data_IF_826874178411
#
_entry.id   IF_826874178411
#
_cell.length_a   1.000
_cell.length_b   1.000
_cell.length_c   1.000
_cell.angle_alpha   90.00
_cell.angle_beta   90.00
_cell.angle_gamma   90.00
#
_symmetry.space_group_name_H-M   'P 1'
#
loop_
_entity.id
_entity.type
_entity.pdbx_description
1 polymer ?
#
# COMPACT_ATOMS: atom_id res chain seq x y z
N UNK A 1 -2.58 7.72 -14.97
CA UNK A 1 -1.77 6.98 -13.79
C UNK A 1 -0.56 5.62 -14.37
N UNK A 2 -0.53 5.36 -15.37
CA UNK A 2 0.21 4.01 -15.90
C UNK A 2 2.05 5.22 -16.28
N UNK A 3 1.97 6.62 -16.63
CA UNK A 3 2.92 7.65 -16.41
C UNK A 3 3.15 7.94 -15.56
N UNK A 4 2.34 7.73 -14.58
CA UNK A 4 2.44 8.05 -12.80
C UNK A 4 3.44 7.53 -12.34
N UNK A 5 3.42 6.07 -12.14
CA UNK A 5 3.41 5.27 -12.29
C UNK A 5 5.09 5.06 -12.80
N UNK A 6 5.33 5.41 -13.95
CA UNK A 6 6.59 5.24 -14.66
C UNK A 6 7.28 6.68 -14.63
N UNK A 7 6.87 7.60 -13.86
CA UNK A 7 7.90 9.35 -13.72
C UNK A 7 8.32 8.84 -12.04
N UNK A 8 7.57 8.09 -11.53
CA UNK A 8 8.11 7.43 -9.83
C UNK A 8 9.00 6.30 -9.75
N UNK A 9 9.66 6.04 -11.31
CA UNK A 9 10.60 4.97 -11.94
C UNK A 9 11.68 4.80 -11.03
N UNK A 10 12.49 5.81 -11.09
CA UNK A 10 13.86 5.83 -10.85
C UNK A 10 14.02 6.09 -9.35
N UNK A 11 13.60 6.74 -7.99
CA UNK A 11 13.75 7.18 -6.94
C UNK A 11 12.84 6.21 -5.55
N UNK A 12 11.85 5.31 -6.36
CA UNK A 12 11.26 4.03 -5.67
C UNK A 12 12.21 2.75 -5.46
N UNK A 13 12.83 2.40 -6.85
CA UNK A 13 13.23 1.28 -7.11
C UNK A 13 14.60 0.78 -5.85
N UNK A 14 15.39 2.23 -5.94
CA UNK A 14 16.66 2.01 -5.34
C UNK A 14 16.24 2.39 -3.35
N UNK A 15 14.80 2.84 -3.34
CA UNK A 15 14.86 3.13 -1.83
C UNK A 15 14.40 1.73 -1.38
N UNK A 16 14.12 0.68 -2.24
CA UNK A 16 13.65 -0.47 -1.75
C UNK A 16 14.64 -1.25 -1.94
N UNK A 17 16.03 -1.42 -2.77
CA UNK A 17 17.49 -2.23 -2.74
C UNK A 17 18.33 -1.83 -1.22
N UNK A 18 17.71 -0.64 -0.87
CA UNK A 18 18.79 -0.47 0.25
C UNK A 18 17.91 -0.27 1.39
N UNK A 19 16.56 -0.31 1.65
CA UNK A 19 16.17 -0.51 2.75
C UNK A 19 15.89 -2.05 3.27
N UNK A 20 16.33 -2.89 2.81
CA UNK A 20 16.35 -4.14 2.76
C UNK A 20 17.31 -4.55 4.41
N UNK A 21 16.70 -4.45 5.11
CA UNK A 21 16.40 -5.23 6.76
C UNK A 21 18.02 -5.62 7.29
N UNK A 22 18.82 -4.56 7.88
CA UNK A 22 19.49 -4.60 8.03
C UNK A 22 19.29 -4.36 9.62
N UNK A 23 18.26 -3.71 10.00
CA UNK A 23 17.43 -3.32 11.74
C UNK A 23 16.97 -5.06 12.04
N UNK A 24 17.03 -5.77 12.46
CA UNK A 24 17.31 -6.83 13.58
C UNK A 24 15.83 -6.65 13.49
N UNK A 25 15.27 -7.90 13.07
CA UNK A 25 13.15 -7.80 13.75
C UNK A 25 13.17 -7.54 14.73
N UNK A 26 12.10 -6.76 15.24
CA UNK A 26 12.05 -6.61 17.02
C UNK A 26 11.37 -7.86 17.46
N UNK A 27 11.41 -8.47 18.65
CA UNK A 27 10.95 -9.38 18.78
C UNK A 27 9.29 -9.49 19.25
N UNK A 28 8.97 -8.68 19.15
CA UNK A 28 7.71 -8.46 19.09
C UNK A 28 6.84 -8.97 17.77
N UNK A 29 7.70 -8.87 16.82
CA UNK A 29 6.84 -9.94 15.19
C UNK A 29 6.96 -11.23 15.00
N UNK A 30 8.02 -11.69 15.64
CA UNK A 30 8.27 -12.83 15.93
C UNK A 30 6.94 -14.07 16.28
N UNK A 31 6.58 -13.72 17.00
CA UNK A 31 5.16 -14.48 17.73
C UNK A 31 4.40 -14.97 16.56
N UNK A 32 3.45 -13.50 15.99
CA UNK A 32 2.71 -13.66 14.54
C UNK A 32 2.76 -15.23 13.68
N UNK A 33 4.36 -15.17 13.38
CA UNK A 33 4.80 -15.55 11.76
C UNK A 33 5.15 -17.23 13.21
N UNK A 34 5.79 -17.52 13.97
CA UNK A 34 6.59 -19.02 14.33
C UNK A 34 5.38 -19.63 15.12
N UNK A 35 4.54 -18.68 16.33
CA UNK A 35 3.37 -19.75 16.64
C UNK A 35 2.29 -20.38 15.80
N UNK A 36 1.78 -19.67 15.15
CA UNK A 36 0.81 -20.47 14.31
C UNK A 36 1.62 -21.16 13.22
N UNK A 37 2.42 -20.96 12.45
CA UNK A 37 3.56 -21.99 11.38
C UNK A 37 3.18 -23.32 12.09
N UNK A 38 4.05 -23.64 13.26
CA UNK A 38 3.76 -24.86 13.56
C UNK A 38 2.94 -25.84 13.95
N UNK A 39 1.54 -25.32 14.32
CA UNK A 39 0.49 -26.51 14.85
C UNK A 39 -0.59 -26.48 13.81
N UNK A 40 -0.66 -26.05 12.24
CA UNK A 40 -1.65 -25.94 10.98
C UNK A 40 -1.48 -25.53 9.93
N UNK A 41 -1.85 -26.38 9.18
CA UNK A 41 -1.99 -26.39 7.67
C UNK A 41 -1.09 -27.24 6.41
N UNK A 42 -2.11 -28.06 6.36
CA UNK A 42 -1.24 -28.89 4.61
C UNK A 42 -1.13 -28.20 3.43
N UNK A 43 -0.18 -28.72 2.89
CA UNK A 43 0.56 -28.08 1.88
C UNK A 43 0.25 -28.00 0.59
N UNK A 44 -0.24 -27.21 -0.33
CA UNK A 44 -0.54 -27.02 -1.69
C UNK A 44 0.69 -25.84 -2.26
N UNK A 45 1.20 -26.66 -2.94
CA UNK A 45 2.80 -25.48 -3.90
C UNK A 45 2.35 -24.70 -4.14
N UNK A 46 1.06 -24.41 -4.56
CA UNK A 46 0.26 -23.13 -4.81
C UNK A 46 -0.06 -21.83 -4.73
N UNK A 47 -0.39 -21.72 -2.85
CA UNK A 47 -0.89 -20.98 -1.90
C UNK A 47 -0.93 -21.66 -0.67
N UNK A 48 -0.55 -20.46 0.40
CA UNK A 48 -0.61 -20.98 1.67
C UNK A 48 -1.79 -20.22 2.48
N UNK A 49 -2.45 -20.90 2.91
CA UNK A 49 -3.38 -19.96 4.15
C UNK A 49 -3.76 -20.59 5.05
N UNK A 50 -3.55 -19.80 6.00
CA UNK A 50 -3.41 -19.63 7.70
C UNK A 50 -4.73 -18.51 8.22
N UNK A 51 -5.85 -19.34 8.79
CA UNK A 51 -6.59 -18.21 9.52
C UNK A 51 -7.60 -17.48 8.65
N UNK A 52 -7.94 -17.92 7.83
CA UNK A 52 -8.24 -16.92 6.93
C UNK A 52 -7.38 -15.70 5.91
N UNK A 53 -6.13 -16.06 5.82
CA UNK A 53 -4.97 -15.41 5.29
C UNK A 53 -4.28 -16.08 4.11
N UNK A 54 -4.62 -15.28 2.68
CA UNK A 54 -4.10 -16.55 1.76
C UNK A 54 -2.56 -15.38 1.57
N UNK A 55 -1.20 -16.30 1.45
CA UNK A 55 -0.05 -15.44 0.77
C UNK A 55 0.05 -16.17 -0.48
N UNK A 56 0.49 -15.56 -1.64
CA UNK A 56 1.17 -16.07 -2.45
C UNK A 56 2.67 -16.62 -2.09
N UNK A 57 2.84 -18.22 -3.02
CA UNK A 57 4.04 -18.36 -2.94
C UNK A 57 5.70 -17.27 -3.02
N UNK A 58 5.50 -16.24 -3.25
CA UNK A 58 6.98 -15.41 -3.60
C UNK A 58 6.64 -14.74 -2.51
N UNK A 59 5.48 -14.46 -2.13
CA UNK A 59 5.40 -13.37 -1.05
C UNK A 59 5.67 -14.41 0.24
N UNK A 60 5.43 -15.52 0.55
CA UNK A 60 5.61 -15.91 1.56
C UNK A 60 7.01 -16.50 1.93
N UNK A 61 7.61 -16.95 0.56
CA UNK A 61 9.44 -17.05 0.93
C UNK A 61 10.19 -15.76 0.73
N UNK A 62 9.80 -14.62 0.39
CA UNK A 62 10.05 -13.06 0.48
C UNK A 62 9.88 -12.83 1.89
N UNK A 63 9.04 -13.11 2.94
CA UNK A 63 8.75 -13.10 4.28
C UNK A 63 10.00 -13.71 5.28
N UNK A 64 9.96 -15.14 4.85
CA UNK A 64 10.64 -16.21 5.53
C UNK A 64 12.61 -15.91 5.00
N UNK A 65 12.64 -15.18 4.00
CA UNK A 65 14.09 -15.17 3.43
C UNK A 65 14.33 -13.81 3.61
N UNK A 66 13.30 -12.57 4.31
CA UNK A 66 14.02 -11.36 4.33
C UNK A 66 14.35 -10.45 3.24
N UNK A 67 13.66 -10.78 2.16
CA UNK A 67 13.68 -10.79 0.66
C UNK A 67 12.59 -9.09 0.81
N UNK A 68 12.92 -7.79 0.07
CA UNK A 68 12.04 -6.64 -0.13
C UNK A 68 10.54 -7.21 -0.76
N UNK A 69 9.70 -6.85 -0.15
CA UNK A 69 8.87 -7.02 -0.37
C UNK A 69 7.78 -5.11 -0.17
N UNK A 70 6.89 -4.99 -1.32
CA UNK A 70 6.17 -4.07 -1.72
C UNK A 70 4.61 -4.19 -1.76
N UNK A 71 3.82 -3.71 -0.69
CA UNK A 71 2.77 -3.78 -0.86
C UNK A 71 1.94 -2.78 -1.98
N UNK A 72 0.58 -3.67 -2.65
CA UNK A 72 0.14 -2.92 -3.59
C UNK A 72 -1.52 -2.83 -3.04
N UNK A 73 -2.07 -1.92 -3.56
CA UNK A 73 -3.77 -1.56 -3.19
C UNK A 73 -4.14 -1.67 -4.60
N UNK A 74 -5.40 -2.53 -4.19
CA UNK A 74 -6.79 -2.94 -4.89
C UNK A 74 -7.40 -2.18 -5.44
N UNK A 75 -7.93 -0.81 -5.07
CA UNK A 75 -8.81 0.04 -5.20
C UNK A 75 -8.56 0.38 -6.30
N UNK A 76 -7.36 0.96 -6.52
CA UNK A 76 -6.92 1.53 -7.69
C UNK A 76 -7.59 0.68 -9.03
N UNK A 77 -7.50 -1.06 -9.19
CA UNK A 77 -7.86 -1.98 -9.88
C UNK A 77 -9.41 -1.87 -10.13
N UNK A 78 -10.37 -1.83 -9.05
CA UNK A 78 -11.75 -2.25 -9.19
C UNK A 78 -12.61 -1.05 -9.68
N UNK A 79 -12.05 0.35 -8.64
CA UNK A 79 -12.55 1.62 -8.67
C UNK A 79 -11.97 2.85 -9.51
N UNK A 80 -10.46 2.40 -9.63
CA UNK A 80 -9.79 3.57 -10.05
C UNK A 80 -10.02 3.35 -12.26
N UNK A 81 -10.24 2.46 -12.88
CA UNK A 81 -10.20 2.46 -13.92
C UNK A 81 -11.16 1.32 -14.45
N UNK A 82 -11.55 1.43 -16.17
CA UNK A 82 -12.44 0.48 -16.81
C UNK A 82 -11.27 -1.26 -17.09
N UNK A 83 -12.12 -1.97 -16.63
CA UNK A 83 -11.77 -3.01 -18.01
C UNK A 83 -11.39 -2.77 -19.05
N UNK A 84 -10.68 -3.65 -19.96
CA UNK A 84 -9.15 -4.27 -19.24
C UNK A 84 -7.88 -3.34 -18.87
N UNK A 85 -7.71 -2.02 -19.20
CA UNK A 85 -7.19 -0.74 -18.63
C UNK A 85 -6.24 -1.52 -17.16
N UNK A 86 -7.30 -1.02 -16.25
CA UNK A 86 -7.58 -1.93 -14.80
C UNK A 86 -6.39 -2.91 -14.61
N UNK A 87 -6.90 -4.10 -15.16
CA UNK A 87 -5.41 -5.19 -14.98
C UNK A 87 -4.36 -4.77 -15.64
N UNK A 88 -4.46 -4.70 -16.80
CA UNK A 88 -2.97 -4.01 -17.80
C UNK A 88 -2.07 -3.11 -17.10
N UNK A 89 -2.60 -2.35 -15.87
CA UNK A 89 -2.14 -1.26 -15.20
C UNK A 89 -1.60 -2.05 -14.04
N UNK A 90 -2.25 -3.20 -13.25
CA UNK A 90 -2.07 -3.70 -11.98
C UNK A 90 -0.95 -5.31 -12.03
N UNK A 91 -0.89 -5.24 -13.77
CA UNK A 91 0.56 -6.28 -14.18
C UNK A 91 1.73 -5.31 -14.50
N UNK A 92 1.24 -4.10 -14.85
CA UNK A 92 2.36 -3.54 -15.57
C UNK A 92 3.27 -3.19 -13.68
N UNK A 93 2.36 -2.50 -12.98
CA UNK A 93 3.07 -2.20 -11.68
C UNK A 93 3.46 -2.99 -10.88
N UNK A 94 3.21 -4.88 -11.12
CA UNK A 94 3.92 -5.18 -10.31
C UNK A 94 5.01 -5.82 -10.92
N UNK A 95 5.22 -5.86 -12.17
CA UNK A 95 6.24 -6.07 -13.34
C UNK A 95 7.62 -4.82 -12.78
N UNK A 96 7.21 -3.68 -12.96
CA UNK A 96 7.78 -2.95 -12.31
C UNK A 96 8.70 -2.69 -10.86
N UNK A 97 7.82 -3.33 -10.36
CA UNK A 97 8.31 -3.64 -8.71
C UNK A 97 9.34 -4.89 -8.91
N UNK A 98 9.16 -5.63 -9.55
CA UNK A 98 9.59 -6.78 -10.10
C UNK A 98 11.34 -6.76 -10.51
N UNK A 99 11.22 -5.68 -11.38
CA UNK A 99 12.34 -5.35 -12.35
C UNK A 99 13.33 -4.60 -11.43
N UNK A 100 13.13 -3.95 -10.33
CA UNK A 100 13.22 -3.03 -9.61
C UNK A 100 14.06 -3.78 -8.14
N UNK A 101 13.70 -5.64 -8.37
CA UNK A 101 14.48 -6.45 -7.33
C UNK A 101 13.86 -6.62 -5.86
N UNK A 102 12.35 -6.46 -5.89
CA UNK A 102 11.31 -6.42 -4.98
C UNK A 102 10.27 -7.39 -5.24
N UNK A 103 9.42 -7.85 -3.91
CA UNK A 103 8.18 -8.78 -4.64
C UNK A 103 7.21 -8.00 -4.43
N UNK A 104 6.32 -7.58 -5.58
CA UNK A 104 5.01 -7.12 -4.97
C UNK A 104 3.81 -8.06 -4.21
N UNK A 105 3.26 -7.16 -3.60
CA UNK A 105 2.23 -7.67 -2.90
C UNK A 105 1.09 -7.42 -2.75
N UNK A 106 0.39 -7.54 -3.98
CA UNK A 106 -1.02 -6.69 -4.34
C UNK A 106 -2.03 -6.84 -2.96
N UNK A 107 -2.58 -6.52 -2.53
CA UNK A 107 -3.20 -6.81 -1.18
C UNK A 107 -4.75 -6.65 -1.54
N UNK A 108 -5.97 -7.60 -1.29
CA UNK A 108 -7.35 -7.69 -1.12
C UNK A 108 -8.03 -8.66 -0.96
N UNK A 109 -9.11 -8.53 -0.10
CA UNK A 109 -9.91 -9.66 0.38
C UNK A 109 -11.18 -10.50 -0.30
N UNK A 110 -10.51 -11.65 -1.26
CA UNK A 110 -11.13 -12.75 -2.10
C UNK A 110 -12.24 -13.59 -1.12
N UNK A 111 -13.43 -13.50 -1.32
CA UNK A 111 -14.60 -14.51 -0.71
C UNK A 111 -14.66 -14.32 1.15
N UNK A 112 -14.23 -13.27 1.05
CA UNK A 112 -13.92 -13.10 2.86
C UNK A 112 -12.36 -13.36 3.64
N UNK A 113 -11.56 -14.18 2.46
CA UNK A 113 -10.13 -14.61 2.96
C UNK A 113 -9.23 -13.14 2.28
N UNK A 114 -8.26 -12.55 3.12
CA UNK A 114 -7.26 -11.91 3.11
C UNK A 114 -5.64 -12.27 2.15
N UNK A 115 -6.15 -11.70 1.12
CA UNK A 115 -4.97 -12.06 0.24
C UNK A 115 -4.07 -11.14 0.27
N UNK A 116 -2.45 -11.51 0.47
CA UNK A 116 -1.28 -10.71 0.35
C UNK A 116 -0.21 -11.39 -0.91
N UNK A 117 -0.36 -10.54 -1.84
CA UNK A 117 0.17 -10.66 -2.99
C UNK A 117 -0.82 -12.39 -3.94
N UNK A 118 -1.79 -10.93 -4.76
CA UNK A 118 -2.79 -11.90 -5.67
C UNK A 118 -1.90 -12.75 -6.63
N UNK A 119 -2.49 -14.00 -6.84
CA UNK A 119 -2.42 -14.64 -8.68
C UNK A 119 -2.89 -14.04 -9.49
N UNK A 120 -2.31 -14.18 -10.88
CA UNK A 120 -2.67 -13.91 -11.89
C UNK A 120 -4.42 -13.54 -11.97
N UNK A 121 -5.09 -15.12 -11.55
CA UNK A 121 -6.24 -14.92 -11.70
C UNK A 121 -7.20 -14.36 -10.89
N UNK A 122 -6.53 -14.09 -9.60
CA UNK A 122 -7.22 -13.28 -8.82
C UNK A 122 -6.84 -11.63 -8.90
N UNK A 123 -6.02 -11.40 -9.56
CA UNK A 123 -5.90 -10.02 -10.58
C UNK A 123 -7.03 -9.86 -11.46
N UNK A 124 -6.75 -11.05 -12.03
CA UNK A 124 -8.60 -10.90 -13.24
C UNK A 124 -9.75 -10.64 -12.72
N UNK A 125 -10.00 -11.65 -11.86
CA UNK A 125 -11.01 -11.89 -11.32
C UNK A 125 -11.61 -10.58 -10.71
N UNK A 126 -10.97 -9.93 -9.89
CA UNK A 126 -11.18 -8.19 -9.05
C UNK A 126 -11.26 -7.57 -10.13
N UNK A 127 -10.40 -7.55 -10.96
CA UNK A 127 -10.73 -6.57 -12.28
C UNK A 127 -11.31 -6.80 -13.37
N UNK A 128 -12.45 -7.57 -13.77
CA UNK A 128 -13.13 -8.11 -14.29
C UNK A 128 -14.62 -7.60 -13.05
N UNK A 129 -14.68 -7.60 -11.92
CA UNK A 129 -15.69 -7.63 -10.62
C UNK A 129 -15.93 -6.02 -10.75
N UNK A 130 -14.75 -5.35 -10.96
CA UNK A 130 -14.80 -3.73 -10.75
C UNK A 130 -15.58 -3.37 -9.89
N UNK A 131 -16.46 -2.01 -10.16
CA UNK A 131 -17.27 -1.60 -9.50
C UNK A 131 -18.28 -2.75 -7.74
N UNK A 132 -18.20 -4.30 -8.46
CA UNK A 132 -19.16 -4.86 -7.76
C UNK A 132 -18.27 -5.33 -6.59
N UNK A 133 -16.97 -5.50 -6.50
CA UNK A 133 -15.86 -5.53 -5.71
C UNK A 133 -16.41 -4.43 -4.98
N UNK A 134 -16.26 -4.41 -3.12
CA UNK A 134 -16.88 -3.84 -1.63
C UNK A 134 -15.71 -2.67 -1.69
N UNK A 135 -15.37 -1.60 -2.43
CA UNK A 135 -14.28 -0.50 -1.64
C UNK A 135 -14.06 -0.63 -0.48
N UNK A 136 -13.44 -1.13 0.34
CA UNK A 136 -12.68 -1.68 1.58
C UNK A 136 -11.76 -0.69 2.26
N UNK A 137 -11.99 0.37 2.50
CA UNK A 137 -11.29 0.96 4.10
C UNK A 137 -10.86 0.51 5.41
N UNK A 138 -10.42 0.79 6.22
CA UNK A 138 -10.01 0.01 7.90
C UNK A 138 -11.48 -0.48 8.40
N UNK A 139 -12.51 0.35 8.02
CA UNK A 139 -13.53 0.33 9.34
C UNK A 139 -14.40 -1.14 8.38
N UNK A 140 -14.11 -1.14 6.62
CA UNK A 140 -15.02 -2.25 6.01
C UNK A 140 -14.51 -3.58 6.09
N UNK A 141 -13.21 -3.62 6.59
CA UNK A 141 -12.58 -4.90 6.66
C UNK A 141 -12.87 -6.30 7.27
N UNK A 142 -13.45 -5.77 8.56
CA UNK A 142 -14.02 -7.06 9.58
C UNK A 142 -15.29 -7.37 9.20
N UNK A 143 -16.53 -6.04 8.25
CA UNK A 143 -17.62 -6.95 7.68
C UNK A 143 -16.95 -7.59 7.06
N UNK A 144 -16.42 -7.17 5.76
CA UNK A 144 -16.05 -8.10 4.67
C UNK A 144 -16.29 -9.31 4.62
N UNK A 145 -14.51 -9.72 5.74
CA UNK A 145 -14.33 -10.94 5.82
C UNK A 145 -15.62 -11.59 6.25
N UNK A 146 -15.87 -10.81 7.50
CA UNK A 146 -16.73 -12.05 8.37
C UNK A 146 -17.75 -12.46 7.41
N UNK A 147 -18.77 -11.58 6.08
CA UNK A 147 -19.57 -11.69 5.38
C UNK A 147 -19.00 -12.78 4.01
N UNK A 148 -17.71 -13.12 4.18
CA UNK A 148 -17.16 -13.83 2.82
C UNK A 148 -17.66 -13.23 1.68
N UNK A 149 -17.24 -11.55 1.56
CA UNK A 149 -17.81 -11.01 0.77
C UNK A 149 -15.90 -10.90 -0.28
N UNK A 150 -15.94 -10.35 -1.81
CA UNK A 150 -14.82 -9.82 -2.05
C UNK A 150 -14.58 -8.65 -2.38
N UNK A 151 -13.59 -7.76 -1.64
CA UNK A 151 -13.56 -6.28 -1.48
C UNK A 151 -11.92 -6.40 -2.01
N UNK A 152 -11.80 -4.76 -2.46
CA UNK A 152 -11.11 -4.08 -3.25
C UNK A 152 -9.98 -3.08 -1.66
N UNK A 153 -9.08 -3.21 -1.16
CA UNK A 153 -8.52 -2.55 -0.40
C UNK A 153 -8.24 -1.14 -0.99
N UNK A 154 -8.50 -0.14 0.08
CA UNK A 154 -8.11 1.22 0.13
C UNK A 154 -6.71 1.48 0.82
N UNK A 155 -5.92 2.96 0.43
CA UNK A 155 -4.89 3.04 0.97
C UNK A 155 -5.24 2.62 2.45
N UNK A 156 -6.09 3.51 3.38
CA UNK A 156 -5.76 2.41 4.62
C UNK A 156 -6.40 1.45 4.82
N UNK A 157 -7.37 0.54 3.98
CA UNK A 157 -7.07 -0.96 4.38
C UNK A 157 -5.75 -1.75 4.08
N UNK A 158 -5.43 -1.14 2.98
CA UNK A 158 -4.01 -1.90 2.24
C UNK A 158 -2.89 -1.87 3.39
N UNK A 159 -2.67 -0.68 4.11
CA UNK A 159 -1.89 -0.43 5.05
C UNK A 159 -1.79 -1.70 6.32
N UNK A 160 -2.88 -1.41 6.56
CA UNK A 160 -3.60 -2.34 8.03
C UNK A 160 -3.26 -3.52 7.41
N UNK A 161 -3.89 -4.19 6.65
CA UNK A 161 -3.32 -5.55 6.00
C UNK A 161 -1.41 -5.90 5.73
N UNK A 162 -0.95 -4.78 5.41
CA UNK A 162 0.37 -5.10 5.20
C UNK A 162 0.98 -5.00 6.16
N UNK A 163 1.36 -4.17 7.20
CA UNK A 163 1.27 -4.28 8.25
C UNK A 163 1.08 -5.02 9.78
N UNK A 164 0.07 -5.98 9.59
CA UNK A 164 0.07 -7.24 9.95
C UNK A 164 0.56 -8.49 9.37
N UNK A 165 1.19 -8.04 7.74
CA UNK A 165 1.93 -9.06 7.00
C UNK A 165 3.50 -9.07 7.21
N UNK A 166 3.52 -7.70 7.65
CA UNK A 166 5.13 -7.74 7.93
C UNK A 166 6.25 -7.06 6.92
N UNK A 167 5.01 -6.19 5.72
CA UNK A 167 5.25 -5.46 5.07
C UNK A 167 5.34 -3.68 5.60
N UNK A 168 6.24 -3.45 5.19
CA UNK A 168 6.42 -1.87 5.90
C UNK A 168 6.80 -0.95 4.78
N UNK A 169 6.64 -1.41 3.53
CA UNK A 169 6.79 -0.44 2.45
C UNK A 169 5.42 -0.79 1.38
N UNK A 170 4.65 0.54 1.07
CA UNK A 170 3.36 0.49 0.41
C UNK A 170 3.13 1.43 -0.60
N UNK A 171 3.20 1.03 -1.76
CA UNK A 171 2.66 2.22 -3.49
C UNK A 171 1.68 2.49 -3.51
N UNK A 172 1.30 3.56 -3.86
CA UNK A 172 -0.23 4.05 -4.28
C UNK A 172 0.18 5.03 -5.10
N UNK A 173 -0.83 5.55 -6.35
CA UNK A 173 -0.64 6.80 -6.93
C UNK A 173 -0.45 8.01 -6.28
N UNK A 174 -1.49 7.76 -5.25
CA UNK A 174 -2.14 9.29 -4.05
C UNK A 174 -3.11 8.70 -3.70
N UNK A 175 -2.72 10.03 -1.45
CA UNK A 175 -3.33 8.82 -0.74
C UNK A 175 -5.32 9.72 -0.75
N UNK A 176 -5.89 9.12 0.00
CA UNK A 176 -7.22 10.16 0.62
C UNK A 176 -6.62 11.75 1.45
N UNK A 177 -7.45 12.32 1.32
CA UNK A 177 -7.22 13.52 1.88
C UNK A 177 -7.93 14.25 2.62
N UNK A 178 -8.22 15.18 3.42
CA UNK A 178 -9.43 16.64 3.45
C UNK A 178 -9.82 16.57 1.87
N UNK A 179 -11.45 16.69 1.83
CA UNK A 179 -11.77 17.30 0.99
C UNK A 179 -12.23 18.60 1.01
N UNK A 180 -12.61 19.13 -0.33
CA UNK A 180 -12.66 20.93 0.12
C UNK A 180 -14.19 20.73 0.45
N UNK A 181 -14.27 21.12 1.82
CA UNK A 181 -15.78 22.15 2.38
C UNK A 181 -15.49 21.18 3.45
N UNK A 182 -14.58 20.33 4.09
CA UNK A 182 -14.31 19.97 5.06
C UNK A 182 -14.82 20.80 6.32
N UNK A 183 -14.39 21.56 6.38
CA UNK A 183 -15.07 22.16 7.54
C UNK A 183 -15.91 22.66 7.86
N UNK A 184 -16.83 22.36 7.05
CA UNK A 184 -18.32 22.28 7.01
C UNK A 184 -18.96 20.48 6.82
N UNK A 185 -18.79 20.04 6.32
CA UNK A 185 -18.78 18.30 5.65
C UNK A 185 -18.16 17.73 6.47
N UNK A 186 -17.36 17.72 7.31
CA UNK A 186 -16.31 17.09 7.75
C UNK A 186 -15.67 15.28 7.03
N UNK A 187 -16.14 15.86 5.76
CA UNK A 187 -15.63 14.68 4.66
C UNK A 187 -14.13 14.65 4.40
N UNK A 188 -13.42 13.68 5.56
CA UNK A 188 -11.92 13.50 5.66
C UNK A 188 -11.63 11.72 5.32
N UNK A 189 -10.92 11.83 4.88
CA UNK A 189 -10.34 10.16 4.25
C UNK A 189 -10.12 9.64 5.49
N UNK A 190 -10.55 8.56 6.06
CA UNK A 190 -9.66 7.63 6.81
C UNK A 190 -8.49 7.13 6.69
N UNK A 191 -7.70 7.19 5.27
CA UNK A 191 -6.12 6.86 5.15
C UNK A 191 -5.23 7.74 5.79
N UNK A 192 -5.72 9.74 6.09
CA UNK A 192 -5.16 9.92 7.43
C UNK A 192 -4.86 9.97 8.71
N UNK A 193 -5.45 9.67 8.92
CA UNK A 193 -5.73 8.69 10.62
C UNK A 193 -5.31 7.43 10.51
N UNK A 194 -5.11 6.66 9.04
CA UNK A 194 -3.79 5.39 9.20
C UNK A 194 -2.79 5.96 9.18
N UNK A 195 -2.45 6.53 8.87
CA UNK A 195 -1.04 7.27 8.44
C UNK A 195 -0.27 7.41 9.75
N UNK A 196 -1.20 8.11 10.58
CA UNK A 196 -0.50 8.11 11.89
C UNK A 196 -0.16 7.03 12.64
N UNK A 197 -1.19 5.75 12.58
CA UNK A 197 -1.26 4.86 13.55
C UNK A 197 -0.59 3.58 12.92
N UNK A 198 -0.14 3.52 12.07
CA UNK A 198 0.22 2.20 11.09
C UNK A 198 1.71 2.28 10.60
N UNK A 199 2.60 1.72 10.89
CA UNK A 199 4.20 2.13 10.69
C UNK A 199 4.52 1.40 9.37
N UNK A 200 4.15 1.95 8.48
CA UNK A 200 4.08 1.23 6.83
C UNK A 200 4.10 2.82 6.50
N UNK A 201 5.10 2.53 5.51
CA UNK A 201 6.06 4.19 4.83
C UNK A 201 5.31 3.60 3.70
N UNK A 202 4.23 4.87 3.16
CA UNK A 202 3.71 5.15 2.01
C UNK A 202 4.26 6.08 0.75
N UNK A 203 4.77 5.46 -0.33
CA UNK A 203 5.16 6.30 -1.46
C UNK A 203 3.99 6.75 -2.05
N UNK A 204 3.87 7.88 -2.80
CA UNK A 204 2.97 8.47 -3.16
C UNK A 204 2.90 9.47 -4.11
N UNK A 205 1.92 10.21 -5.38
CA UNK A 205 2.45 11.45 -5.70
C UNK A 205 1.85 12.53 -5.05
N UNK A 206 1.60 12.50 -3.42
CA UNK A 206 0.52 13.41 -2.81
C UNK A 206 -0.51 12.83 -3.03
N UNK A 207 -1.80 13.45 -2.69
CA UNK A 207 -3.06 13.72 -2.30
C UNK A 207 -3.77 13.24 -3.95
N UNK A 208 -4.97 12.88 -4.20
CA UNK A 208 -5.70 13.06 -5.30
C UNK A 208 -6.04 14.52 -5.51
N UNK A 209 -6.22 14.73 -6.97
CA UNK A 209 -6.22 16.44 -7.30
C UNK A 209 -7.69 16.53 -7.03
N UNK A 210 -8.62 16.08 -6.21
CA UNK A 210 -9.91 16.74 -5.43
C UNK A 210 -10.14 16.96 -4.34
N UNK A 211 -9.08 17.06 -3.58
CA UNK A 211 -8.63 17.19 -2.56
C UNK A 211 -7.75 18.80 -2.13
N UNK A 212 -8.03 19.13 -0.85
CA UNK A 212 -7.43 20.10 -0.40
C UNK A 212 -6.37 19.48 0.59
N UNK A 213 -5.47 20.06 -0.04
CA UNK A 213 -4.01 19.98 0.11
C UNK A 213 -3.32 20.49 1.28
N UNK A 214 -3.65 21.70 1.47
CA UNK A 214 -3.59 22.61 2.55
C UNK A 214 -4.07 21.86 4.14
N UNK A 215 -5.16 21.42 4.14
CA UNK A 215 -6.08 21.39 5.42
C UNK A 215 -5.18 20.04 5.45
N UNK A 216 -5.36 19.10 4.14
CA UNK A 216 -4.41 18.25 4.17
C UNK A 216 -3.23 17.86 5.01
N UNK A 217 -2.28 18.77 4.85
CA UNK A 217 -0.97 18.71 5.73
C UNK A 217 -0.80 18.98 6.89
N UNK A 218 -2.06 20.32 7.28
CA UNK A 218 -2.42 20.34 8.73
C UNK A 218 -3.11 19.13 9.47
N UNK A 219 -3.99 18.19 8.47
CA UNK A 219 -4.13 17.52 9.29
C UNK A 219 -3.22 15.93 9.97
N UNK A 220 -2.56 15.90 8.78
CA UNK A 220 -1.28 14.95 8.90
C UNK A 220 0.08 15.69 9.63
N UNK A 221 0.45 16.96 10.17
CA UNK A 221 0.61 17.63 11.12
C UNK A 221 0.65 16.73 12.75
N UNK A 222 -0.84 17.05 12.86
CA UNK A 222 -2.01 16.88 14.28
C UNK A 222 -1.77 15.47 14.21
N UNK A 223 -1.86 14.71 13.35
CA UNK A 223 -1.90 12.53 13.47
C UNK A 223 -0.44 12.88 13.88
N UNK A 224 0.84 13.68 13.62
CA UNK A 224 2.09 13.20 13.94
C UNK A 224 3.05 12.26 12.48
N UNK A 225 1.96 12.69 11.53
CA UNK A 225 2.56 11.70 9.99
C UNK A 225 3.42 12.42 9.56
N UNK A 226 4.63 12.15 9.17
CA UNK A 226 6.33 12.20 8.98
C UNK A 226 6.05 12.51 7.11
N UNK A 227 5.66 13.72 6.71
CA UNK A 227 5.16 13.81 4.98
C UNK A 227 7.09 14.77 4.49
N UNK A 228 7.33 13.76 3.43
CA UNK A 228 8.21 14.18 2.81
C UNK A 228 8.49 13.94 1.69
N UNK A 229 8.87 15.12 1.27
CA UNK A 229 9.22 15.03 -0.61
C UNK A 229 10.38 14.62 -0.83
N UNK A 230 10.12 13.56 -1.87
CA UNK A 230 11.57 13.21 -2.20
C UNK A 230 11.94 14.19 -4.02
N UNK A 231 13.34 14.45 -3.69
CA UNK A 231 13.77 15.42 -4.92
C UNK A 231 14.40 16.36 -4.25
N UNK A 232 14.90 17.65 -5.26
CA UNK A 232 15.68 18.37 -4.63
C UNK A 232 14.66 19.75 -4.11
N UNK A 233 13.40 19.46 -3.92
CA UNK A 233 12.77 20.77 -4.00
C UNK A 233 11.74 20.21 -2.74
N UNK A 234 11.13 21.34 -1.78
CA UNK A 234 10.07 20.63 -0.94
C UNK A 234 8.53 20.57 -1.61
N UNK A 235 8.58 20.99 -2.66
CA UNK A 235 6.81 21.55 -2.92
C UNK A 235 6.07 19.74 -3.45
N UNK A 236 5.25 20.23 -2.61
CA UNK A 236 4.53 18.75 -2.54
C UNK A 236 3.62 18.81 -3.91
N UNK A 237 3.87 16.99 -4.32
CA UNK A 237 2.96 17.18 -5.17
C UNK A 237 1.74 16.69 -5.61
N UNK A 238 1.22 17.73 -6.17
CA UNK A 238 -0.45 17.38 -6.56
C UNK A 238 -1.00 16.92 -7.36
N UNK A 239 -0.56 15.31 -6.86
CA UNK A 239 -0.72 14.40 -7.89
C UNK A 239 0.03 14.28 -9.62
N UNK A 240 -1.37 15.29 -10.72
CA UNK A 240 -0.88 14.81 -11.88
C UNK A 240 0.24 16.17 -11.73
N UNK A 241 0.21 16.79 -10.92
CA UNK A 241 1.36 18.02 -11.09
C UNK A 241 2.78 17.74 -10.17
N UNK A 242 3.55 18.11 -10.49
CA UNK A 242 5.36 18.03 -9.58
C UNK A 242 4.70 19.21 -8.39
N UNK A 243 4.25 20.23 -8.61
CA UNK A 243 4.20 21.54 -8.18
C UNK A 243 2.84 21.79 -7.74
N UNK A 244 2.76 21.62 -6.38
CA UNK A 244 1.39 22.13 -5.49
C UNK A 244 1.30 23.72 -5.33
N UNK A 245 1.94 24.44 -5.14
CA UNK A 245 2.49 25.42 -4.68
C UNK A 245 2.43 25.52 -2.88
N UNK A 246 2.43 24.22 -2.21
CA UNK A 246 2.42 23.94 -0.96
C UNK A 246 3.67 23.06 -0.68
N UNK A 247 4.30 23.55 0.50
CA UNK A 247 5.83 22.72 0.78
C UNK A 247 5.46 21.32 2.27
N UNK A 248 6.03 20.36 1.75
CA UNK A 248 5.93 19.80 2.52
C UNK A 248 7.02 19.87 3.90
N UNK A 249 6.87 19.37 4.97
CA UNK A 249 7.37 19.77 6.03
C UNK A 249 8.83 19.07 6.03
N UNK A 250 9.60 18.05 5.18
CA UNK A 250 10.56 18.25 5.22
C UNK A 250 10.91 17.47 3.24
N UNK A 251 12.22 17.10 3.05
CA UNK A 251 12.75 16.61 2.01
C UNK A 251 13.73 15.86 1.96
N UNK A 252 13.69 15.11 1.34
CA UNK A 252 14.89 13.82 0.97
C UNK A 252 15.54 14.05 -0.93
N UNK A 253 16.80 13.60 -0.37
CA UNK A 253 17.14 13.85 -2.37
C UNK A 253 17.77 12.68 -2.74
N UNK A 254 17.89 11.95 -1.69
CA UNK A 254 18.60 10.19 -2.08
C UNK A 254 17.74 8.65 -1.44
N UNK A 255 17.44 8.34 -1.91
CA UNK A 255 16.92 6.81 -1.84
C UNK A 255 17.63 6.29 -0.41
N UNK A 256 18.81 6.74 -0.09
CA UNK A 256 19.31 6.11 1.30
C UNK A 256 18.73 6.77 2.37
N UNK A 257 18.13 7.97 2.06
CA UNK A 257 17.71 9.20 3.01
C UNK A 257 16.51 8.78 3.23
N UNK A 258 15.41 8.28 2.34
CA UNK A 258 14.57 7.69 2.35
C UNK A 258 14.20 6.51 3.33
N UNK A 259 15.27 5.54 2.61
CA UNK A 259 15.76 3.84 3.50
C UNK A 259 15.66 4.49 5.07
N UNK A 260 16.49 5.32 5.62
CA UNK A 260 16.79 5.91 6.67
C UNK A 260 15.56 6.49 7.78
N UNK A 261 14.68 6.96 7.34
CA UNK A 261 13.55 7.73 7.51
C UNK A 261 12.70 6.32 8.00
N UNK A 262 12.41 5.32 7.60
CA UNK A 262 11.48 3.94 7.44
C UNK A 262 12.17 2.97 9.03
N UNK A 263 12.98 3.72 9.20
CA UNK A 263 13.66 2.50 10.59
C UNK A 263 12.77 3.08 12.14
N UNK A 264 12.54 4.31 11.95
CA UNK A 264 11.44 4.95 13.05
C UNK A 264 10.58 3.97 13.19
#
# INVERSE_FOLDING_TARGET
MATLYRSFNTSISRILEKSTNRIAFSPLYKPYLTSSLKRYGVFSRSTLEVKGWVYSPEVFEALQGNKPLVALESTVISHGMQYPQNLETAVAIENIVRENGSIPATIAILNGKINVGLSSNGLETLAQMGQKARKSSRRDLAYVVSQGLTGSTTVSGTMVIAHRAGIRVFVTGGIGGVHWGAEKSMDVSADLVELGRTPVAVVCAGVKSILDIEKTLEYLETQGVSVTTFGETRDFPAFFTPRSGFMSPSNLKTVKECAALIVF
#
